data_IF_150895088097
#
_entry.id   IF_150895088097
#
_cell.length_a   1.000
_cell.length_b   1.000
_cell.length_c   1.000
_cell.angle_alpha   90.00
_cell.angle_beta   90.00
_cell.angle_gamma   90.00
#
_symmetry.space_group_name_H-M   'P 1'
#
loop_
_entity.id
_entity.type
_entity.pdbx_description
1 polymer ?
#
# COMPACT_ATOMS: atom_id res chain seq x y z
N UNK A 1 -52.41 -122.52 6.20
CA UNK A 1 -52.78 -122.36 4.58
C UNK A 1 -51.18 -121.14 4.54
N UNK A 2 -50.54 -122.24 4.26
CA UNK A 2 -49.09 -121.88 3.66
C UNK A 2 -48.62 -121.46 2.50
N UNK A 3 -47.99 -120.21 2.79
CA UNK A 3 -48.15 -119.36 1.35
C UNK A 3 -47.10 -120.33 0.43
N UNK A 4 -47.09 -120.43 -0.05
CA UNK A 4 -46.08 -121.28 -1.33
C UNK A 4 -44.63 -120.39 -1.49
N UNK A 5 -43.63 -121.45 -0.85
CA UNK A 5 -42.25 -120.87 -0.61
C UNK A 5 -41.75 -120.33 -1.90
N UNK A 6 -42.48 -120.05 -2.99
CA UNK A 6 -42.02 -118.71 -4.07
C UNK A 6 -42.22 -117.36 -4.14
N UNK A 7 -43.55 -117.21 -3.11
CA UNK A 7 -43.91 -115.94 -2.48
C UNK A 7 -43.36 -115.27 -1.60
N UNK A 8 -42.90 -115.95 -0.46
CA UNK A 8 -41.91 -115.45 0.27
C UNK A 8 -40.67 -115.01 0.14
N UNK A 9 -40.35 -115.71 -1.01
CA UNK A 9 -38.93 -115.39 -1.70
C UNK A 9 -38.44 -114.51 -2.27
N UNK A 10 -39.90 -114.04 -3.08
CA UNK A 10 -40.54 -112.81 -3.93
C UNK A 10 -40.52 -111.33 -2.74
N UNK A 11 -40.91 -111.57 -1.83
CA UNK A 11 -41.49 -110.82 -1.01
C UNK A 11 -40.20 -110.18 -0.23
N UNK A 12 -39.37 -111.13 -0.05
CA UNK A 12 -37.82 -110.68 0.60
C UNK A 12 -37.29 -110.00 -0.38
N UNK A 13 -36.99 -110.57 -1.50
CA UNK A 13 -35.96 -110.19 -2.51
C UNK A 13 -37.11 -108.24 -2.75
N UNK A 14 -37.97 -108.25 -2.78
CA UNK A 14 -38.87 -106.65 -2.84
C UNK A 14 -38.50 -105.88 -1.75
N UNK A 15 -38.34 -106.52 -0.51
CA UNK A 15 -38.34 -105.71 0.36
C UNK A 15 -36.75 -105.13 0.81
N UNK A 16 -35.65 -106.30 0.31
CA UNK A 16 -34.73 -106.36 0.14
C UNK A 16 -34.72 -104.75 -1.08
N UNK A 17 -34.79 -105.19 -2.14
CA UNK A 17 -34.56 -103.80 -2.76
C UNK A 17 -35.10 -102.57 -2.75
N UNK A 18 -36.37 -102.51 -1.52
CA UNK A 18 -37.01 -101.38 -1.23
C UNK A 18 -36.06 -100.54 -0.29
N UNK A 19 -34.82 -101.60 0.63
CA UNK A 19 -34.01 -101.06 1.57
C UNK A 19 -33.08 -100.45 0.39
N UNK A 20 -32.44 -101.30 0.07
CA UNK A 20 -31.31 -100.91 -0.98
C UNK A 20 -31.75 -99.08 -1.87
N UNK A 21 -32.58 -99.48 -2.16
CA UNK A 21 -33.72 -98.02 -3.16
C UNK A 21 -33.70 -96.89 -1.92
N UNK A 22 -34.38 -97.21 -0.53
CA UNK A 22 -34.29 -96.16 0.60
C UNK A 22 -33.16 -95.17 1.30
N UNK A 23 -31.74 -96.51 1.25
CA UNK A 23 -30.76 -96.44 1.32
C UNK A 23 -29.76 -95.06 0.23
N UNK A 24 -29.94 -95.72 -0.84
CA UNK A 24 -29.84 -94.84 -1.81
C UNK A 24 -30.31 -93.28 -2.10
N UNK A 25 -31.49 -93.40 -2.09
CA UNK A 25 -32.78 -91.86 -1.94
C UNK A 25 -31.76 -91.10 -0.59
N UNK A 26 -31.76 -91.88 0.66
CA UNK A 26 -31.35 -91.23 1.61
C UNK A 26 -30.15 -90.54 1.57
N UNK A 27 -29.26 -91.41 0.64
CA UNK A 27 -27.68 -90.90 0.64
C UNK A 27 -27.67 -89.70 -0.75
N UNK A 28 -28.50 -90.02 -1.70
CA UNK A 28 -28.68 -89.15 -2.61
C UNK A 28 -28.92 -87.48 -2.37
N UNK A 29 -30.01 -87.36 -1.42
CA UNK A 29 -30.62 -87.00 -0.36
C UNK A 29 -29.85 -86.06 0.36
N UNK A 30 -29.14 -86.53 0.88
CA UNK A 30 -28.07 -86.23 1.93
C UNK A 30 -26.59 -84.99 1.08
N UNK A 31 -26.55 -86.08 0.09
CA UNK A 31 -25.53 -85.49 -0.82
C UNK A 31 -25.56 -83.99 -1.27
N UNK A 32 -26.54 -84.15 -2.09
CA UNK A 32 -27.46 -83.06 -2.41
C UNK A 32 -27.44 -81.69 -1.41
N UNK A 33 -28.01 -81.77 -0.52
CA UNK A 33 -28.30 -81.34 0.76
C UNK A 33 -26.96 -80.42 1.71
N UNK A 34 -26.34 -81.96 1.65
CA UNK A 34 -25.01 -81.49 2.26
C UNK A 34 -24.48 -80.09 1.80
N UNK A 35 -23.76 -80.43 0.06
CA UNK A 35 -23.57 -79.32 -0.68
C UNK A 35 -24.62 -77.99 -0.61
N UNK A 36 -25.16 -77.92 -0.52
CA UNK A 36 -26.26 -76.47 -0.48
C UNK A 36 -26.44 -76.09 0.65
N UNK A 37 -26.14 -76.65 1.86
CA UNK A 37 -25.89 -76.09 3.03
C UNK A 37 -24.64 -75.37 3.08
N UNK A 38 -23.42 -76.27 2.44
CA UNK A 38 -21.86 -75.48 2.18
C UNK A 38 -22.16 -73.79 1.82
N UNK A 39 -22.62 -74.03 0.45
CA UNK A 39 -22.63 -73.37 -0.48
C UNK A 39 -23.47 -72.12 0.20
N UNK A 40 -24.44 -72.52 1.46
CA UNK A 40 -25.26 -71.45 2.19
C UNK A 40 -24.13 -70.65 3.10
N UNK A 41 -23.51 -71.98 4.23
CA UNK A 41 -22.19 -71.41 4.76
C UNK A 41 -21.51 -69.85 4.39
N UNK A 42 -20.83 -70.60 3.12
CA UNK A 42 -19.81 -69.80 2.69
C UNK A 42 -20.54 -68.39 2.34
N UNK A 43 -21.88 -68.59 2.10
CA UNK A 43 -22.67 -66.94 1.32
C UNK A 43 -22.76 -66.30 2.14
N UNK A 44 -23.03 -66.66 4.08
CA UNK A 44 -22.99 -66.33 5.17
C UNK A 44 -21.83 -65.61 5.32
N UNK A 45 -20.68 -66.52 5.70
CA UNK A 45 -19.03 -66.00 5.63
C UNK A 45 -18.46 -64.16 5.14
N UNK A 46 -19.17 -64.71 3.44
CA UNK A 46 -18.87 -63.53 2.69
C UNK A 46 -19.98 -62.69 2.80
N UNK A 47 -21.05 -62.81 3.32
CA UNK A 47 -21.59 -61.59 3.76
C UNK A 47 -21.21 -61.00 5.36
N UNK A 48 -21.29 -61.74 5.82
CA UNK A 48 -20.67 -60.99 7.21
C UNK A 48 -19.23 -60.14 7.47
N UNK A 49 -18.53 -60.86 6.40
CA UNK A 49 -17.29 -60.11 5.97
C UNK A 49 -17.35 -58.90 5.11
N UNK A 50 -18.13 -58.53 4.42
CA UNK A 50 -18.73 -57.93 3.17
C UNK A 50 -19.22 -56.84 4.08
N UNK A 51 -20.07 -56.96 5.07
CA UNK A 51 -20.88 -56.04 5.96
C UNK A 51 -19.83 -55.46 7.02
N UNK A 52 -18.71 -56.28 7.59
CA UNK A 52 -17.65 -55.33 8.32
C UNK A 52 -16.65 -54.99 7.73
N UNK A 53 -16.53 -55.10 6.39
CA UNK A 53 -15.50 -54.18 5.32
C UNK A 53 -16.33 -52.82 4.77
N UNK A 54 -17.81 -52.98 4.67
CA UNK A 54 -18.40 -52.02 4.57
C UNK A 54 -18.56 -50.74 6.08
N UNK A 55 -18.72 -51.55 7.41
CA UNK A 55 -18.93 -50.23 7.96
C UNK A 55 -17.39 -49.97 8.01
N UNK A 56 -15.97 -50.41 8.21
CA UNK A 56 -15.22 -50.03 8.20
C UNK A 56 -14.75 -48.51 6.84
N UNK A 57 -14.82 -48.57 6.30
CA UNK A 57 -15.19 -48.08 5.05
C UNK A 57 -16.01 -46.91 5.06
N UNK A 58 -17.04 -46.97 5.60
CA UNK A 58 -18.03 -45.98 6.41
C UNK A 58 -17.37 -45.14 7.46
N UNK A 59 -16.58 -45.56 8.35
CA UNK A 59 -16.14 -45.20 9.37
C UNK A 59 -14.93 -44.24 8.97
N UNK A 60 -14.02 -44.67 8.10
CA UNK A 60 -12.78 -43.94 7.15
C UNK A 60 -13.30 -43.32 6.45
N UNK A 61 -14.51 -42.94 5.98
CA UNK A 61 -14.76 -41.98 4.81
C UNK A 61 -15.81 -41.03 5.88
N UNK A 62 -16.26 -41.42 7.13
CA UNK A 62 -16.27 -40.27 7.86
C UNK A 62 -15.31 -39.47 8.31
N UNK A 63 -14.32 -40.08 9.24
CA UNK A 63 -12.76 -39.33 9.57
C UNK A 63 -12.49 -38.63 7.96
N UNK A 64 -12.28 -39.37 7.33
CA UNK A 64 -11.66 -37.71 5.85
C UNK A 64 -12.79 -37.03 5.78
N UNK A 65 -14.01 -37.11 5.42
CA UNK A 65 -14.92 -36.04 5.48
C UNK A 65 -14.88 -34.94 6.46
N UNK A 66 -14.48 -35.65 7.89
CA UNK A 66 -13.63 -34.74 9.09
C UNK A 66 -13.11 -34.12 8.84
N UNK A 67 -11.49 -34.67 8.17
CA UNK A 67 -10.44 -33.82 7.97
C UNK A 67 -10.43 -32.81 6.93
N UNK A 68 -10.72 -33.15 5.66
CA UNK A 68 -11.72 -32.50 5.06
C UNK A 68 -11.98 -30.95 5.18
N UNK A 69 -13.28 -31.26 6.24
CA UNK A 69 -13.96 -29.72 6.67
C UNK A 69 -13.20 -28.86 7.29
N UNK A 70 -12.28 -29.84 8.23
CA UNK A 70 -11.19 -29.16 9.02
C UNK A 70 -10.23 -28.56 8.28
N UNK A 71 -9.69 -28.68 7.53
CA UNK A 71 -8.43 -28.14 6.20
C UNK A 71 -9.48 -26.79 5.18
N UNK A 72 -10.40 -26.86 5.24
CA UNK A 72 -11.22 -26.10 4.78
C UNK A 72 -11.53 -25.15 5.49
N UNK A 73 -11.98 -25.04 6.57
CA UNK A 73 -11.90 -24.06 7.63
C UNK A 73 -10.76 -23.21 7.65
N UNK A 74 -9.58 -23.91 8.27
CA UNK A 74 -8.17 -23.48 8.02
C UNK A 74 -7.89 -22.99 7.17
N UNK A 75 -7.77 -23.16 5.67
CA UNK A 75 -7.79 -22.23 4.29
C UNK A 75 -8.44 -21.31 4.21
N UNK A 76 -9.80 -21.88 4.90
CA UNK A 76 -10.73 -20.18 4.74
C UNK A 76 -10.03 -18.91 5.68
N UNK A 77 -9.89 -19.38 7.10
CA UNK A 77 -9.44 -18.54 7.74
C UNK A 77 -7.68 -18.17 7.98
N UNK A 78 -6.84 -19.35 7.15
CA UNK A 78 -5.53 -18.54 6.61
C UNK A 78 -5.45 -17.58 5.62
N UNK A 79 -6.50 -17.56 4.84
CA UNK A 79 -6.67 -17.07 2.94
C UNK A 79 -7.32 -15.44 3.74
N UNK A 80 -8.32 -15.33 4.97
CA UNK A 80 -8.81 -14.18 5.50
C UNK A 80 -8.20 -13.16 6.25
N UNK A 81 -6.70 -13.90 6.89
CA UNK A 81 -5.79 -13.54 7.23
C UNK A 81 -4.82 -12.55 6.39
N UNK A 82 -4.51 -13.49 5.61
CA UNK A 82 -3.95 -13.07 4.34
C UNK A 82 -4.53 -11.55 3.65
N UNK A 83 -5.39 -11.38 4.03
CA UNK A 83 -5.97 -10.25 3.40
C UNK A 83 -6.20 -9.11 4.26
N UNK A 84 -6.25 -9.41 5.53
CA UNK A 84 -6.07 -8.85 6.56
C UNK A 84 -4.60 -7.53 6.09
N UNK A 85 -4.01 -8.82 6.03
CA UNK A 85 -2.16 -8.26 5.76
C UNK A 85 -2.09 -7.49 4.60
N UNK A 86 -2.81 -7.96 3.79
CA UNK A 86 -2.47 -6.70 2.21
C UNK A 86 -3.45 -5.54 2.92
N UNK A 87 -4.75 -5.45 3.23
CA UNK A 87 -5.00 -4.05 3.75
C UNK A 87 -4.03 -3.33 4.62
N UNK A 88 -3.56 -3.90 5.84
CA UNK A 88 -2.53 -2.99 6.63
C UNK A 88 -1.17 -2.85 5.67
N UNK A 89 -0.91 -3.86 5.09
CA UNK A 89 0.34 -3.57 3.86
C UNK A 89 0.32 -2.13 2.78
N UNK A 90 -1.03 -2.08 2.38
CA UNK A 90 -1.47 -0.81 1.75
C UNK A 90 -1.72 0.37 2.32
N UNK A 91 -2.01 0.33 3.86
CA UNK A 91 -2.32 1.14 4.49
C UNK A 91 -0.95 1.80 4.89
N UNK A 92 0.30 0.93 5.31
CA UNK A 92 1.64 1.14 5.81
C UNK A 92 2.10 1.60 4.25
N UNK A 93 1.96 1.71 3.36
CA UNK A 93 2.56 2.49 2.34
C UNK A 93 2.35 4.03 1.97
N UNK A 94 0.46 3.91 2.23
CA UNK A 94 0.10 4.94 1.83
C UNK A 94 0.65 5.74 3.12
N UNK A 95 0.62 5.23 4.31
CA UNK A 95 1.40 6.65 5.55
C UNK A 95 3.16 6.90 5.13
N UNK A 96 3.53 5.98 4.82
CA UNK A 96 5.32 5.53 4.04
C UNK A 96 5.25 7.07 3.00
N UNK A 97 4.19 6.86 2.21
CA UNK A 97 4.48 8.11 1.47
C UNK A 97 3.94 9.76 2.15
N UNK A 98 2.94 9.78 2.58
CA UNK A 98 2.58 11.01 3.08
C UNK A 98 4.16 11.27 4.73
N UNK A 99 4.56 10.34 4.73
CA UNK A 99 5.58 10.71 5.59
C UNK A 99 6.77 11.49 4.79
N UNK A 100 7.00 10.84 3.33
CA UNK A 100 8.24 11.29 2.15
C UNK A 100 7.14 12.51 1.67
N UNK A 101 6.33 12.71 1.97
CA UNK A 101 5.69 13.92 0.97
C UNK A 101 6.07 15.41 2.04
N UNK A 102 5.63 14.89 3.69
CA UNK A 102 5.79 15.51 4.65
C UNK A 102 7.77 16.20 4.52
N UNK A 103 8.13 15.34 4.87
CA UNK A 103 9.62 15.46 4.60
C UNK A 103 10.51 16.36 3.79
N UNK A 104 9.64 15.98 2.56
CA UNK A 104 10.28 16.69 1.46
C UNK A 104 9.36 18.09 1.56
N UNK A 105 8.08 18.56 1.98
CA UNK A 105 7.93 20.21 2.05
C UNK A 105 8.62 20.47 3.42
N UNK A 106 9.03 19.95 4.53
CA UNK A 106 9.62 20.65 6.05
C UNK A 106 11.42 20.70 5.48
N UNK A 107 12.04 19.70 4.34
CA UNK A 107 12.94 20.42 4.00
C UNK A 107 13.20 21.57 3.09
N UNK A 108 12.06 21.72 2.08
CA UNK A 108 12.03 22.58 0.89
C UNK A 108 11.77 24.13 1.86
N UNK A 109 10.91 24.01 3.21
CA UNK A 109 10.93 25.54 3.74
C UNK A 109 11.73 25.65 4.60
N UNK A 110 12.47 24.59 5.35
CA UNK A 110 13.29 24.94 6.09
C UNK A 110 14.56 25.73 5.15
N UNK A 111 14.94 25.20 3.82
CA UNK A 111 15.72 25.98 3.09
C UNK A 111 15.34 27.42 2.76
N UNK A 112 14.32 27.49 2.32
CA UNK A 112 13.67 28.95 2.13
C UNK A 112 13.64 29.66 3.10
N UNK A 113 13.68 29.35 4.65
CA UNK A 113 13.39 29.89 5.78
C UNK A 113 14.97 30.45 6.24
N UNK A 114 15.89 29.42 6.09
CA UNK A 114 17.23 29.67 6.03
C UNK A 114 17.77 30.88 5.14
N UNK A 115 17.20 30.95 4.19
CA UNK A 115 17.67 31.60 2.90
C UNK A 115 17.53 32.99 3.25
N UNK A 116 15.91 33.04 3.76
CA UNK A 116 15.03 34.41 4.29
C UNK A 116 16.33 34.46 5.39
N UNK A 117 16.67 34.14 6.82
CA UNK A 117 17.15 34.49 7.57
C UNK A 117 18.52 35.06 7.42
N UNK A 118 19.43 34.11 6.43
CA UNK A 118 20.73 34.82 6.05
C UNK A 118 20.14 36.58 5.10
N UNK A 119 19.71 36.18 4.73
CA UNK A 119 19.06 38.25 4.09
C UNK A 119 18.72 38.40 5.02
N UNK A 120 18.35 38.68 6.05
CA UNK A 120 17.71 39.14 6.95
C UNK A 120 18.91 40.00 7.60
N UNK A 121 19.78 38.81 8.25
CA UNK A 121 21.08 38.60 9.42
C UNK A 121 21.78 39.82 8.35
N UNK A 122 21.95 39.69 6.83
CA UNK A 122 22.98 40.74 5.56
C UNK A 122 22.65 42.28 5.78
N UNK A 123 21.04 42.06 5.68
CA UNK A 123 20.41 43.39 5.67
C UNK A 123 20.30 44.35 7.23
N UNK A 124 20.39 43.44 8.23
CA UNK A 124 20.88 44.09 9.33
C UNK A 124 21.90 44.47 9.68
N UNK A 125 23.30 43.67 9.14
CA UNK A 125 24.89 44.04 9.42
C UNK A 125 24.95 45.28 8.15
N UNK A 126 24.18 45.51 6.95
CA UNK A 126 24.10 46.78 6.04
C UNK A 126 23.51 47.58 6.69
N UNK A 127 22.58 48.00 7.56
CA UNK A 127 22.12 48.41 8.44
C UNK A 127 22.86 48.89 9.78
N UNK A 128 23.65 48.57 10.57
CA UNK A 128 24.81 48.51 11.48
C UNK A 128 26.08 49.34 10.85
N UNK A 129 26.66 48.93 9.71
CA UNK A 129 27.66 49.24 9.09
C UNK A 129 27.52 49.36 7.33
N UNK A 130 27.30 50.48 6.85
CA UNK A 130 26.90 50.78 5.53
C UNK A 130 27.84 50.78 5.00
N UNK A 131 29.41 51.07 5.17
CA UNK A 131 30.08 51.00 4.92
C UNK A 131 31.48 49.65 4.04
N UNK A 132 30.38 48.44 4.64
CA UNK A 132 30.91 46.67 4.55
C UNK A 132 30.83 46.82 2.89
N UNK A 133 31.83 46.24 2.21
CA UNK A 133 32.08 45.99 0.80
C UNK A 133 30.89 46.13 0.40
N UNK A 134 30.98 46.36 -0.94
CA UNK A 134 30.16 45.78 -2.41
C UNK A 134 29.56 44.74 -2.13
N UNK A 135 28.12 44.87 -1.93
CA UNK A 135 27.56 43.77 -2.18
C UNK A 135 27.50 42.96 -3.58
N UNK A 136 27.12 41.49 -3.09
CA UNK A 136 28.01 40.60 -4.78
C UNK A 136 26.44 40.65 -5.25
N UNK A 137 26.43 40.25 -6.58
CA UNK A 137 25.23 39.65 -7.14
C UNK A 137 24.20 38.72 -6.61
N UNK A 138 24.45 38.15 -6.12
CA UNK A 138 23.69 37.18 -4.80
C UNK A 138 23.41 37.50 -3.90
N UNK A 139 24.35 38.34 -2.93
CA UNK A 139 23.14 39.42 -1.89
C UNK A 139 22.53 40.26 -1.92
N UNK A 140 22.54 41.04 -3.09
CA UNK A 140 21.34 41.75 -3.67
C UNK A 140 20.30 40.89 -4.16
N UNK A 141 20.05 39.98 -4.96
CA UNK A 141 19.20 39.02 -5.30
C UNK A 141 18.32 38.61 -3.73
N UNK A 142 19.05 38.09 -3.12
CA UNK A 142 18.60 37.68 -1.14
C UNK A 142 17.54 38.62 -1.42
N UNK A 143 18.26 39.91 -0.88
CA UNK A 143 17.71 41.60 -0.17
C UNK A 143 16.25 42.08 -1.29
N UNK A 144 16.18 41.64 -2.52
CA UNK A 144 15.55 42.09 -3.41
C UNK A 144 14.18 40.71 -3.24
N UNK A 145 15.01 39.47 -3.34
CA UNK A 145 13.38 38.68 -2.80
C UNK A 145 12.82 38.71 -1.19
N UNK A 146 14.28 39.42 -0.29
CA UNK A 146 13.17 39.16 0.91
C UNK A 146 12.69 40.63 0.88
N UNK A 147 12.95 41.79 0.11
CA UNK A 147 12.17 43.04 -0.08
C UNK A 147 10.55 42.48 -0.90
N UNK A 148 10.60 41.83 -1.78
CA UNK A 148 9.38 41.44 -2.89
C UNK A 148 8.39 40.31 -1.69
N UNK A 149 9.00 39.94 -0.51
CA UNK A 149 8.02 39.19 0.17
C UNK A 149 7.83 39.41 0.94
N UNK A 150 8.42 40.83 1.98
CA UNK A 150 7.53 41.32 3.15
C UNK A 150 7.48 42.81 2.26
N UNK A 151 7.01 43.15 1.33
CA UNK A 151 7.00 44.58 0.32
C UNK A 151 5.82 43.97 -0.76
N UNK A 152 5.03 43.28 -0.46
CA UNK A 152 3.96 42.49 -1.65
C UNK A 152 4.42 42.40 -3.36
N UNK A 153 6.13 42.12 -3.44
CA UNK A 153 6.10 42.00 -4.67
C UNK A 153 7.02 43.61 -5.10
N UNK A 154 6.96 44.46 -4.72
CA UNK A 154 7.04 45.84 -4.92
C UNK A 154 7.84 45.87 -6.30
N UNK A 155 9.69 45.28 -5.61
CA UNK A 155 10.56 45.13 -6.66
C UNK A 155 10.42 44.61 -7.81
N UNK A 156 9.89 43.28 -8.27
CA UNK A 156 9.23 42.88 -9.40
C UNK A 156 8.20 43.27 -9.91
N UNK A 157 7.01 43.70 -9.08
CA UNK A 157 6.02 44.93 -9.69
C UNK A 157 6.57 46.04 -10.66
N UNK A 158 7.67 46.38 -10.45
CA UNK A 158 8.22 47.86 -10.69
C UNK A 158 9.16 47.55 -11.94
N UNK A 159 9.69 46.58 -12.14
CA UNK A 159 10.48 45.51 -13.17
C UNK A 159 9.58 45.60 -14.30
N UNK A 160 8.46 44.93 -13.97
CA UNK A 160 7.87 44.55 -15.19
C UNK A 160 6.69 45.07 -15.59
N UNK A 161 6.07 46.42 -14.48
CA UNK A 161 4.94 47.46 -14.65
C UNK A 161 6.02 48.41 -15.57
N UNK A 162 6.86 48.77 -15.01
CA UNK A 162 8.24 50.21 -15.04
C UNK A 162 9.14 50.26 -16.21
N UNK A 163 9.43 48.34 -15.68
CA UNK A 163 10.85 48.24 -16.94
C UNK A 163 12.00 48.43 -16.21
N UNK A 164 12.48 48.99 -14.87
CA UNK A 164 13.40 49.79 -14.52
C UNK A 164 14.53 48.82 -14.78
N UNK A 165 15.39 48.83 -14.36
CA UNK A 165 16.87 48.09 -14.58
C UNK A 165 17.17 47.90 -13.21
N UNK A 166 18.31 46.83 -13.41
CA UNK A 166 19.14 46.26 -11.95
C UNK A 166 19.31 47.30 -11.11
N UNK A 167 19.92 47.99 -11.42
CA UNK A 167 20.88 49.39 -10.54
C UNK A 167 19.96 50.48 -9.87
N UNK A 168 18.31 50.51 -10.76
CA UNK A 168 17.73 51.03 -10.41
C UNK A 168 16.45 50.00 -9.34
N UNK A 169 16.17 48.95 -9.32
CA UNK A 169 16.05 48.02 -8.40
C UNK A 169 16.65 48.14 -7.23
N UNK A 170 18.05 48.24 -7.46
CA UNK A 170 18.64 48.49 -6.06
C UNK A 170 19.03 49.78 -5.22
N UNK A 171 18.23 50.79 -5.65
CA UNK A 171 17.93 51.78 -5.56
C UNK A 171 16.68 51.91 -4.67
N UNK A 172 16.01 51.52 -5.33
CA UNK A 172 14.39 50.79 -5.03
C UNK A 172 14.03 50.14 -3.31
N UNK A 173 15.63 49.15 -3.32
CA UNK A 173 15.29 48.19 -2.32
C UNK A 173 16.16 49.20 -1.60
N UNK A 174 16.50 49.99 -1.27
CA UNK A 174 17.79 50.55 -0.51
C UNK A 174 16.62 51.67 0.46
N UNK A 175 15.71 52.59 -0.71
CA UNK A 175 14.95 53.46 0.15
C UNK A 175 13.76 52.95 0.24
N UNK A 176 13.33 51.53 0.42
CA UNK A 176 12.22 50.80 0.87
C UNK A 176 12.52 50.25 2.04
N UNK A 177 13.74 50.24 2.23
CA UNK A 177 14.54 49.44 3.40
C UNK A 177 14.96 50.91 4.40
N UNK A 178 14.55 52.29 3.99
CA UNK A 178 14.58 53.55 4.70
C UNK A 178 15.96 53.71 4.99
N UNK A 179 17.14 53.43 4.38
CA UNK A 179 18.37 53.57 3.68
C UNK A 179 18.53 55.44 4.07
N UNK A 180 19.12 55.83 4.38
CA UNK A 180 19.19 57.52 4.62
C UNK A 180 20.53 57.41 3.05
N UNK A 181 19.91 59.06 2.77
CA UNK A 181 21.28 58.77 1.31
C UNK A 181 22.47 59.12 1.61
N UNK A 182 22.48 59.17 3.01
CA UNK A 182 24.38 59.14 3.59
C UNK A 182 25.16 57.29 3.52
N UNK A 183 23.87 56.08 3.75
CA UNK A 183 23.99 55.13 4.36
C UNK A 183 23.90 54.33 2.44
N UNK A 184 22.88 55.05 1.85
CA UNK A 184 22.70 54.96 -0.23
C UNK A 184 24.05 55.07 -0.54
N UNK A 185 24.71 56.26 -0.29
CA UNK A 185 26.02 56.40 -0.65
C UNK A 185 27.41 55.60 -0.28
N UNK A 186 27.26 55.06 0.94
CA UNK A 186 28.43 53.90 1.25
C UNK A 186 28.29 52.92 0.77
N UNK A 187 26.85 52.33 0.91
CA UNK A 187 26.91 50.97 0.40
C UNK A 187 26.72 50.81 -1.20
N UNK A 188 26.74 52.25 -2.47
CA UNK A 188 27.04 51.95 -3.24
C UNK A 188 28.16 52.38 -3.89
N UNK A 189 29.20 53.29 -2.34
CA UNK A 189 30.76 53.37 -3.06
C UNK A 189 30.80 54.47 -4.23
N UNK A 190 29.44 55.86 -4.02
CA UNK A 190 29.67 56.46 -5.40
C UNK A 190 29.46 57.94 -4.56
N UNK A 191 29.91 58.36 -5.90
CA UNK A 191 29.65 59.89 -5.40
C UNK A 191 27.73 60.50 -5.54
N UNK A 192 27.80 61.46 -4.63
CA UNK A 192 26.44 62.14 -4.52
C UNK A 192 25.62 62.94 -5.90
N UNK A 193 26.19 63.54 -6.77
CA UNK A 193 26.16 63.67 -7.73
C UNK A 193 25.38 62.59 -8.69
N UNK A 194 26.24 61.19 -8.54
CA UNK A 194 25.95 60.04 -9.57
C UNK A 194 24.61 59.12 -9.20
N UNK A 195 24.38 59.31 -7.98
CA UNK A 195 23.23 59.04 -7.09
C UNK A 195 22.11 59.52 -7.53
N UNK A 196 22.43 61.47 -7.43
CA UNK A 196 21.52 62.10 -7.90
C UNK A 196 20.73 61.98 -9.22
N UNK A 197 21.47 61.98 -9.97
CA UNK A 197 21.31 61.50 -11.11
C UNK A 197 20.63 60.05 -11.84
N UNK A 198 21.09 59.07 -10.88
CA UNK A 198 20.42 57.64 -11.03
C UNK A 198 18.56 57.89 -10.57
N UNK A 199 18.81 59.08 -9.58
CA UNK A 199 17.14 58.79 -8.84
C UNK A 199 16.37 59.95 -10.40
N UNK A 200 17.23 60.67 -10.33
CA UNK A 200 16.93 61.71 -11.52
C UNK A 200 15.90 60.69 -12.50
N UNK A 201 17.12 60.00 -13.31
CA UNK A 201 16.46 58.75 -13.90
C UNK A 201 15.10 57.65 -14.09
N UNK A 202 15.24 57.19 -12.55
CA UNK A 202 14.34 56.61 -12.03
C UNK A 202 13.03 57.60 -12.13
N UNK A 203 12.97 58.25 -11.33
CA UNK A 203 12.14 59.19 -11.02
C UNK A 203 11.23 59.52 -12.86
N UNK A 204 12.21 59.83 -13.96
CA UNK A 204 11.81 60.48 -15.41
C UNK A 204 10.75 59.17 -15.52
N UNK A 205 11.43 57.76 -15.38
CA UNK A 205 10.92 56.02 -16.21
C UNK A 205 9.61 55.96 -15.19
N UNK A 206 9.61 56.28 -14.18
CA UNK A 206 8.24 56.22 -13.21
C UNK A 206 7.19 56.89 -13.43
N UNK A 207 7.24 58.03 -14.76
CA UNK A 207 6.79 59.13 -15.07
C UNK A 207 6.24 59.96 -13.75
N UNK A 208 6.68 60.15 -12.60
CA UNK A 208 6.59 60.76 -11.31
C UNK A 208 6.52 62.42 -11.98
N UNK A 209 5.72 63.00 -11.38
CA UNK A 209 5.46 64.74 -11.34
C UNK A 209 6.79 65.22 -10.69
N UNK A 210 7.55 66.50 -11.08
CA UNK A 210 8.68 66.92 -10.43
C UNK A 210 8.51 67.45 -8.97
N UNK A 211 7.15 67.87 -8.64
CA UNK A 211 6.65 67.69 -7.41
C UNK A 211 6.81 66.65 -6.13
N UNK A 212 6.59 65.75 -6.86
CA UNK A 212 6.67 64.25 -5.98
C UNK A 212 8.23 63.61 -5.65
N UNK A 213 8.14 63.63 -4.40
CA UNK A 213 9.69 63.08 -4.08
C UNK A 213 9.17 61.09 -4.70
N UNK A 214 10.71 60.76 -4.67
CA UNK A 214 11.16 59.84 -5.33
C UNK A 214 11.02 58.55 -3.89
N UNK A 215 11.65 58.79 -3.21
CA UNK A 215 12.28 58.42 -1.33
C UNK A 215 10.88 58.34 -0.98
N UNK A 216 9.68 59.21 -0.97
CA UNK A 216 8.80 58.83 -0.74
C UNK A 216 7.53 57.89 -1.22
N UNK A 217 7.32 58.02 -2.25
CA UNK A 217 6.79 57.77 -3.20
C UNK A 217 6.95 55.68 -3.17
N UNK A 218 8.67 55.32 -3.65
CA UNK A 218 8.92 54.31 -3.15
C UNK A 218 8.54 52.99 -1.94
N UNK A 219 8.26 54.23 -0.71
CA UNK A 219 8.27 53.87 0.39
C UNK A 219 6.73 53.40 0.52
N UNK A 220 5.57 54.26 -0.03
CA UNK A 220 4.72 53.71 -0.27
C UNK A 220 3.98 52.62 -1.10
N UNK A 221 4.69 52.88 -2.28
CA UNK A 221 4.42 52.01 -3.56
C UNK A 221 4.13 50.75 -3.17
#
# INVERSE_FOLDING_TARGET
MDLPSSWTFALFTLCFVALIAGALLGFAVGFRTGGRQERFRLVKEKLKRNKAAICRWQKERYEYARQVKQLEEDLLHSASESEHYKERMSDLEFYQQKLRESERIITSLSVENECQSDSLSMLVQLKEDPLRTNLTREEWNGLFHLTDILFHHVLSDLKEKRGITRHEQEICCLVKWNFSRKEQLAVFNNTSEALTKSKNRLKKKLRLDEKVDLDQFIRLY
#
